data_IF_383416779211
#
_entry.id   IF_383416779211
#
_cell.length_a   1.000
_cell.length_b   1.000
_cell.length_c   1.000
_cell.angle_alpha   90.00
_cell.angle_beta   90.00
_cell.angle_gamma   90.00
#
_symmetry.space_group_name_H-M   'P 1'
#
loop_
_entity.id
_entity.type
_entity.pdbx_description
1 polymer ?
#
# COMPACT_ATOMS: atom_id res chain seq x y z
N UNK A 1 6.98 -16.06 -13.78
CA UNK A 1 6.40 -16.07 -12.65
C UNK A 1 6.77 -17.64 -11.67
N UNK A 2 6.53 -18.65 -12.10
CA UNK A 2 6.54 -19.94 -11.91
C UNK A 2 8.32 -20.36 -11.68
N UNK A 3 8.60 -20.05 -12.47
CA UNK A 3 10.12 -20.16 -12.21
C UNK A 3 10.98 -19.43 -11.53
N UNK A 4 10.64 -18.18 -11.14
CA UNK A 4 11.33 -17.28 -9.69
C UNK A 4 11.18 -18.16 -8.82
N UNK A 5 9.58 -17.95 -7.94
CA UNK A 5 9.07 -18.71 -6.68
C UNK A 5 10.08 -19.88 -6.59
N UNK A 6 10.02 -21.05 -7.59
CA UNK A 6 11.02 -22.17 -7.52
C UNK A 6 12.20 -21.97 -6.85
N UNK A 7 12.99 -21.05 -7.82
CA UNK A 7 14.29 -20.82 -7.60
C UNK A 7 14.58 -20.11 -5.93
N UNK A 8 13.88 -19.53 -5.36
CA UNK A 8 14.15 -18.91 -4.22
C UNK A 8 13.30 -20.06 -3.59
N UNK A 9 12.25 -21.22 -3.56
CA UNK A 9 11.81 -21.81 -2.55
C UNK A 9 13.47 -22.92 -2.60
N UNK A 10 13.96 -23.31 -3.97
CA UNK A 10 14.93 -24.40 -3.62
C UNK A 10 16.17 -23.85 -2.95
N UNK A 11 16.63 -22.68 -3.42
CA UNK A 11 17.88 -21.71 -2.83
C UNK A 11 17.15 -21.28 -0.68
N UNK A 12 16.43 -21.63 -0.40
CA UNK A 12 15.71 -21.21 0.78
C UNK A 12 15.66 -22.70 1.50
N UNK A 13 15.18 -23.99 0.72
CA UNK A 13 15.23 -25.15 1.49
C UNK A 13 16.82 -25.59 1.00
N UNK A 14 17.33 -25.18 0.76
CA UNK A 14 18.90 -25.58 0.46
C UNK A 14 19.60 -24.82 1.72
N UNK A 15 19.54 -23.42 2.56
CA UNK A 15 19.87 -22.64 3.39
C UNK A 15 19.03 -22.96 5.07
N UNK A 16 17.68 -23.58 5.03
CA UNK A 16 17.67 -24.09 5.93
C UNK A 16 18.16 -25.75 6.23
N UNK A 17 18.09 -26.45 5.34
CA UNK A 17 18.65 -27.87 5.49
C UNK A 17 19.85 -27.57 6.18
N UNK A 18 20.72 -26.45 5.72
CA UNK A 18 22.00 -26.36 5.88
C UNK A 18 22.33 -26.26 7.74
N UNK A 19 21.13 -24.76 7.84
CA UNK A 19 21.14 -25.27 9.60
C UNK A 19 20.18 -25.49 10.06
N UNK A 20 19.87 -26.61 9.67
CA UNK A 20 19.23 -27.93 10.55
C UNK A 20 17.86 -27.51 11.50
N UNK A 21 17.39 -26.01 10.84
CA UNK A 21 16.87 -26.10 11.91
C UNK A 21 14.99 -24.94 11.46
N UNK A 22 14.83 -25.18 10.62
CA UNK A 22 13.85 -24.82 10.08
C UNK A 22 13.33 -25.21 8.93
N UNK A 23 11.85 -24.70 8.55
CA UNK A 23 11.20 -25.03 7.18
C UNK A 23 10.60 -23.90 6.75
N UNK A 24 10.37 -24.16 5.19
CA UNK A 24 10.12 -22.60 4.58
C UNK A 24 8.53 -23.10 3.79
N UNK A 25 7.88 -22.54 3.30
CA UNK A 25 6.71 -22.53 2.64
C UNK A 25 6.15 -21.56 1.83
N UNK A 26 5.42 -21.50 0.55
CA UNK A 26 5.10 -20.40 -0.04
C UNK A 26 3.75 -20.43 0.31
N UNK A 27 3.39 -19.01 0.72
CA UNK A 27 1.45 -19.57 0.90
C UNK A 27 0.87 -18.60 -0.47
N UNK A 28 1.06 -17.77 -1.15
CA UNK A 28 1.13 -16.70 -1.90
C UNK A 28 2.43 -15.71 -2.95
N UNK A 29 1.97 -15.33 -4.27
CA UNK A 29 2.79 -14.41 -5.02
C UNK A 29 3.76 -14.03 -4.32
N UNK A 30 4.99 -13.82 -3.89
CA UNK A 30 5.90 -13.21 -3.17
C UNK A 30 5.85 -13.32 -1.99
N UNK A 31 5.05 -14.36 -1.04
CA UNK A 31 4.48 -14.63 0.26
C UNK A 31 5.26 -15.94 0.75
N UNK A 32 6.51 -15.77 1.70
CA UNK A 32 6.59 -17.06 2.38
C UNK A 32 6.84 -17.26 3.50
N UNK A 33 6.26 -18.54 4.30
CA UNK A 33 6.43 -18.36 5.50
C UNK A 33 7.72 -19.15 5.54
N UNK A 34 8.39 -19.21 7.10
CA UNK A 34 9.57 -19.75 7.58
C UNK A 34 9.04 -19.97 8.80
N UNK A 35 9.33 -21.13 9.03
CA UNK A 35 9.14 -21.80 10.62
C UNK A 35 10.50 -22.65 11.00
N UNK A 36 10.93 -21.70 12.01
CA UNK A 36 11.83 -22.36 13.06
C UNK A 36 11.62 -22.89 14.13
N UNK A 37 12.46 -24.25 14.31
CA UNK A 37 12.74 -25.14 15.57
C UNK A 37 14.23 -24.63 16.00
N UNK A 38 13.55 -24.42 17.41
CA UNK A 38 14.84 -24.47 18.83
C UNK A 38 14.82 -25.48 19.83
N UNK A 39 15.07 -26.92 19.51
CA UNK A 39 15.22 -27.80 20.81
C UNK A 39 15.97 -27.40 21.64
N UNK A 40 17.24 -27.44 20.81
CA UNK A 40 18.35 -26.75 22.38
C UNK A 40 18.26 -25.40 22.78
N UNK A 41 17.53 -24.35 22.84
CA UNK A 41 17.14 -23.08 23.16
C UNK A 41 16.52 -23.31 24.68
N UNK A 42 16.17 -22.88 25.98
CA UNK A 42 15.41 -22.56 26.62
C UNK A 42 15.33 -21.08 26.64
N UNK A 43 15.93 -20.23 26.42
CA UNK A 43 16.00 -18.69 26.26
C UNK A 43 15.02 -18.04 25.12
N UNK A 44 14.12 -17.77 25.12
CA UNK A 44 12.86 -16.64 24.37
C UNK A 44 14.33 -15.52 23.73
N UNK A 45 14.73 -14.72 24.62
CA UNK A 45 15.55 -14.03 23.86
C UNK A 45 16.73 -14.55 23.35
N UNK A 46 17.43 -15.70 23.77
CA UNK A 46 18.14 -16.64 22.81
C UNK A 46 17.51 -17.22 20.90
N UNK A 47 16.45 -17.68 21.63
CA UNK A 47 15.81 -17.74 20.25
C UNK A 47 15.53 -16.75 19.72
N UNK A 48 15.05 -15.63 19.79
CA UNK A 48 15.14 -14.12 19.26
C UNK A 48 16.10 -13.91 18.43
N UNK A 49 16.96 -13.89 19.36
CA UNK A 49 18.34 -13.26 19.12
C UNK A 49 19.05 -14.22 17.56
N UNK A 50 18.72 -15.67 17.60
CA UNK A 50 19.57 -16.65 16.77
C UNK A 50 18.41 -16.43 15.30
N UNK A 51 17.46 -16.65 15.61
CA UNK A 51 15.61 -16.42 14.46
C UNK A 51 16.34 -14.97 13.83
N UNK A 52 16.57 -14.11 14.63
CA UNK A 52 16.84 -12.86 13.66
C UNK A 52 18.08 -12.74 12.41
N UNK A 53 19.43 -13.95 13.68
CA UNK A 53 20.24 -14.03 12.54
C UNK A 53 20.23 -14.02 11.59
N UNK A 54 19.57 -15.53 11.58
CA UNK A 54 19.24 -16.59 10.93
C UNK A 54 18.50 -16.15 9.17
N UNK A 55 17.84 -15.41 9.42
CA UNK A 55 16.83 -13.97 8.73
C UNK A 55 17.40 -13.02 7.94
N UNK A 56 18.54 -12.49 8.84
CA UNK A 56 18.95 -11.45 8.59
C UNK A 56 19.86 -12.19 7.22
N UNK A 57 20.47 -13.30 7.76
CA UNK A 57 21.04 -14.10 6.95
C UNK A 57 21.14 -14.40 5.52
N UNK A 58 19.67 -14.92 5.74
CA UNK A 58 18.57 -15.36 4.60
C UNK A 58 18.06 -14.17 3.87
N UNK A 59 17.77 -13.25 3.97
CA UNK A 59 17.75 -11.74 3.13
C UNK A 59 19.08 -11.35 2.46
N UNK A 60 20.48 -11.35 3.21
CA UNK A 60 21.37 -10.88 2.26
C UNK A 60 21.91 -11.71 1.26
N UNK A 61 21.59 -13.02 1.59
CA UNK A 61 21.87 -14.20 0.45
C UNK A 61 21.00 -13.79 -1.10
N UNK A 62 19.73 -14.05 -0.74
CA UNK A 62 18.35 -13.19 -2.01
C UNK A 62 18.77 -12.14 -2.62
N UNK A 63 18.70 -11.30 -1.41
CA UNK A 63 19.77 -10.28 -2.18
C UNK A 63 20.77 -9.95 -3.17
N UNK A 64 22.14 -10.59 -2.62
CA UNK A 64 23.08 -11.16 -3.23
C UNK A 64 22.74 -12.15 -4.38
N UNK A 65 22.11 -12.96 -4.50
CA UNK A 65 22.16 -14.08 -5.74
C UNK A 65 21.28 -14.00 -6.35
N UNK A 66 19.65 -13.42 -5.55
CA UNK A 66 18.50 -13.38 -7.00
C UNK A 66 18.27 -11.48 -7.06
N UNK A 67 19.07 -10.85 -6.31
CA UNK A 67 18.55 -9.10 -6.69
C UNK A 67 17.30 -9.17 -6.22
N UNK A 68 16.74 -9.87 -5.22
CA UNK A 68 15.36 -9.67 -4.62
C UNK A 68 15.55 -9.25 -3.28
N UNK A 69 14.73 -8.25 -2.98
CA UNK A 69 14.46 -7.83 -1.79
C UNK A 69 13.19 -8.44 -0.94
N UNK A 70 13.45 -8.22 0.33
CA UNK A 70 12.84 -9.26 0.85
C UNK A 70 12.20 -8.64 2.44
N UNK A 71 10.78 -8.30 2.66
CA UNK A 71 10.54 -8.11 4.09
C UNK A 71 10.24 -9.60 4.89
N UNK A 72 10.62 -9.19 5.91
CA UNK A 72 10.34 -10.11 7.04
C UNK A 72 9.93 -9.61 8.47
N UNK A 73 8.91 -10.28 9.32
CA UNK A 73 8.51 -10.29 10.62
C UNK A 73 8.86 -11.21 11.56
N UNK A 74 8.99 -11.28 12.71
CA UNK A 74 8.63 -12.43 13.81
C UNK A 74 7.76 -12.34 14.55
N UNK A 75 7.44 -13.72 14.56
CA UNK A 75 6.26 -13.88 15.89
C UNK A 75 7.03 -14.01 16.75
N UNK A 76 6.28 -13.60 17.89
CA UNK A 76 6.62 -14.59 19.28
C UNK A 76 6.95 -15.64 19.25
N UNK A 77 7.69 -16.13 19.93
CA UNK A 77 8.08 -17.75 20.62
C UNK A 77 6.91 -18.25 20.91
N UNK A 78 6.75 -19.58 20.64
CA UNK A 78 5.35 -20.19 20.40
C UNK A 78 5.62 -21.56 21.25
N UNK A 79 5.29 -22.58 21.98
CA UNK A 79 5.64 -23.80 22.25
C UNK A 79 4.46 -25.12 21.44
N UNK A 80 3.35 -24.30 21.32
CA UNK A 80 2.29 -24.73 20.63
C UNK A 80 1.50 -24.18 18.91
N UNK A 81 1.55 -25.62 18.40
CA UNK A 81 0.89 -24.90 17.03
C UNK A 81 -0.10 -23.98 16.54
N UNK A 82 -1.02 -23.99 17.91
CA UNK A 82 -2.15 -23.55 18.05
C UNK A 82 -2.20 -22.10 18.06
N UNK A 83 -1.29 -21.05 18.35
CA UNK A 83 -0.94 -19.90 18.37
C UNK A 83 -0.81 -19.47 16.70
N UNK A 84 -0.34 -20.44 16.24
CA UNK A 84 0.26 -20.04 14.64
C UNK A 84 -0.73 -19.05 13.73
N UNK A 85 -1.81 -19.66 13.48
CA UNK A 85 -2.86 -18.69 12.69
C UNK A 85 -3.83 -17.58 13.31
N UNK A 86 -3.61 -16.92 14.57
CA UNK A 86 -4.15 -15.87 14.87
C UNK A 86 -2.86 -14.73 14.88
N UNK A 87 -1.43 -15.30 14.95
CA UNK A 87 -0.26 -14.35 14.96
C UNK A 87 0.32 -14.68 13.37
N UNK A 88 -0.52 -15.79 12.74
CA UNK A 88 -0.26 -15.24 11.14
C UNK A 88 -0.92 -14.25 10.49
N UNK A 89 -2.31 -14.14 10.63
CA UNK A 89 -3.20 -13.16 10.36
C UNK A 89 -2.66 -11.59 10.93
N UNK A 90 -2.34 -11.57 11.96
CA UNK A 90 -1.86 -10.52 12.03
C UNK A 90 -1.19 -9.52 11.94
N UNK A 91 0.24 -10.82 11.41
CA UNK A 91 1.57 -10.21 10.46
C UNK A 91 0.78 -10.32 9.61
N UNK A 92 0.53 -11.52 8.36
CA UNK A 92 0.37 -10.81 7.26
C UNK A 92 -0.30 -9.65 7.14
N UNK A 93 -1.27 -9.13 7.80
CA UNK A 93 -1.91 -7.69 7.67
C UNK A 93 -0.91 -6.65 7.86
N UNK A 94 -0.24 -6.73 9.25
CA UNK A 94 0.92 -6.16 9.39
C UNK A 94 2.16 -5.63 7.62
N UNK A 95 2.36 -7.05 7.33
CA UNK A 95 3.38 -7.37 6.36
C UNK A 95 2.13 -6.42 4.91
N UNK A 96 1.13 -6.44 4.79
CA UNK A 96 0.34 -5.74 2.98
C UNK A 96 0.52 -4.47 3.81
N UNK A 97 0.33 -3.77 4.58
CA UNK A 97 0.77 -2.27 5.29
C UNK A 97 1.95 -1.53 5.13
N UNK A 98 2.45 -2.75 5.58
CA UNK A 98 3.97 -2.25 5.38
C UNK A 98 4.66 -1.62 3.61
N UNK A 99 5.19 -0.70 3.89
CA UNK A 99 6.05 -0.05 2.28
C UNK A 99 7.04 -1.07 1.83
N UNK A 100 7.11 -1.43 0.46
CA UNK A 100 8.04 -1.83 -0.44
C UNK A 100 9.10 -0.95 -0.86
N UNK A 101 10.03 -0.38 -0.39
CA UNK A 101 10.94 -0.17 -0.76
C UNK A 101 11.62 1.09 0.19
N UNK A 102 13.18 1.37 0.64
CA UNK A 102 14.22 0.68 0.37
C UNK A 102 15.58 1.14 1.18
N UNK A 103 16.51 0.77 1.83
CA UNK A 103 17.50 1.11 2.52
C UNK A 103 17.52 1.59 3.86
N UNK A 104 17.15 0.95 4.56
CA UNK A 104 17.32 1.00 6.07
C UNK A 104 17.67 0.07 6.85
N UNK A 105 18.63 -0.35 6.54
CA UNK A 105 19.67 -1.59 7.38
C UNK A 105 20.57 -1.14 8.27
N UNK A 106 19.98 0.66 8.58
CA UNK A 106 20.63 1.31 9.26
C UNK A 106 20.08 1.57 10.61
N UNK A 107 19.81 0.97 11.42
CA UNK A 107 19.30 1.34 12.81
C UNK A 107 17.72 0.26 13.14
N UNK A 108 17.70 -1.04 13.15
CA UNK A 108 16.73 -1.66 13.69
C UNK A 108 16.60 -1.29 15.34
N UNK A 109 17.49 -0.04 15.63
CA UNK A 109 17.50 0.01 17.49
C UNK A 109 16.77 1.07 18.14
N UNK A 110 16.80 2.17 17.21
CA UNK A 110 15.90 3.11 17.77
C UNK A 110 14.41 3.51 16.95
N UNK A 111 13.53 2.37 16.61
CA UNK A 111 12.34 2.50 16.31
C UNK A 111 11.18 2.80 17.14
N UNK A 112 11.53 2.60 18.48
CA UNK A 112 10.57 2.50 19.11
C UNK A 112 10.49 4.04 19.67
N UNK A 113 10.44 5.30 19.25
CA UNK A 113 10.40 6.64 19.78
C UNK A 113 11.10 7.67 18.89
N UNK A 114 10.44 7.60 17.68
CA UNK A 114 10.12 8.46 16.64
C UNK A 114 9.19 9.39 16.59
N UNK A 115 8.95 10.66 16.32
CA UNK A 115 7.58 11.11 16.39
C UNK A 115 6.97 10.96 15.26
N UNK A 116 5.44 10.44 15.41
CA UNK A 116 4.96 10.01 14.23
C UNK A 116 4.93 12.05 13.40
N UNK A 117 5.39 11.96 12.53
CA UNK A 117 5.46 13.59 11.61
C UNK A 117 3.91 13.96 10.86
N UNK A 118 3.09 12.72 10.97
CA UNK A 118 1.75 12.49 10.35
C UNK A 118 1.15 11.93 11.20
N UNK A 119 -0.39 12.93 11.63
CA UNK A 119 -1.28 12.34 12.93
C UNK A 119 -2.34 11.45 12.05
N UNK A 120 -2.77 10.43 12.94
CA UNK A 120 -3.61 9.65 11.82
C UNK A 120 -4.51 10.42 11.39
N UNK A 121 -5.28 11.77 11.71
CA UNK A 121 -6.27 12.26 11.08
C UNK A 121 -5.41 12.90 9.67
N UNK A 122 -4.39 13.12 9.25
CA UNK A 122 -3.92 13.78 8.23
C UNK A 122 -3.87 12.62 7.47
N UNK A 123 -3.62 11.16 7.82
CA UNK A 123 -3.16 9.87 7.26
C UNK A 123 -4.98 9.94 6.55
N UNK A 124 -5.60 9.94 7.48
CA UNK A 124 -6.66 9.33 6.79
C UNK A 124 -7.80 10.32 5.69
N UNK A 125 -7.38 11.48 6.93
CA UNK A 125 -7.61 12.44 5.50
C UNK A 125 -7.44 12.74 3.86
N UNK A 126 -6.17 12.53 3.71
CA UNK A 126 -5.41 12.37 2.83
C UNK A 126 -5.53 11.17 1.73
N UNK A 127 -5.79 9.75 2.54
CA UNK A 127 -6.36 8.40 2.03
C UNK A 127 -7.86 8.79 1.71
N UNK A 128 -8.43 9.62 2.09
CA UNK A 128 -10.02 9.61 1.68
C UNK A 128 -9.98 10.71 0.58
N UNK A 129 -8.75 11.68 0.88
CA UNK A 129 -9.04 12.64 -0.59
C UNK A 129 -8.50 11.92 -2.03
N UNK A 130 -7.77 11.22 -1.49
CA UNK A 130 -6.68 10.75 -2.76
C UNK A 130 -7.71 9.59 -3.35
N UNK A 131 -8.94 9.20 -2.19
CA UNK A 131 -9.73 7.95 -2.83
C UNK A 131 -10.70 8.99 -3.65
N UNK A 132 -10.82 9.77 -3.70
CA UNK A 132 -12.00 10.85 -4.03
C UNK A 132 -11.38 11.30 -5.54
N UNK A 133 -10.15 11.38 -5.77
CA UNK A 133 -9.30 12.24 -6.48
C UNK A 133 -9.58 13.75 -6.72
N UNK A 134 -9.75 14.09 -5.21
CA UNK A 134 -9.89 15.30 -4.62
C UNK A 134 -8.38 15.93 -5.15
N UNK A 135 -7.60 16.32 -6.35
CA UNK A 135 -6.38 17.11 -6.20
C UNK A 135 -6.53 18.23 -5.42
N UNK A 136 -7.27 18.91 -5.34
CA UNK A 136 -7.41 20.22 -4.59
C UNK A 136 -7.21 20.10 -3.22
N UNK A 137 -7.96 19.23 -2.89
CA UNK A 137 -7.76 18.91 -1.35
C UNK A 137 -6.46 18.19 -1.08
N UNK A 138 -6.30 17.38 -1.46
CA UNK A 138 -4.95 16.66 -1.39
C UNK A 138 -3.48 17.43 -1.58
N UNK A 139 -3.80 18.30 -1.82
CA UNK A 139 -2.60 19.80 -2.56
C UNK A 139 -2.58 20.47 -1.32
N UNK A 140 -3.99 21.14 -0.85
CA UNK A 140 -3.89 21.56 0.19
C UNK A 140 -3.26 20.85 2.02
N UNK A 141 -3.86 19.13 1.95
CA UNK A 141 -3.24 18.56 3.07
C UNK A 141 -1.96 18.08 3.13
N UNK A 142 -1.27 17.85 2.03
CA UNK A 142 0.05 18.08 2.08
C UNK A 142 0.92 18.84 2.10
N UNK A 143 0.52 20.37 1.44
CA UNK A 143 0.73 21.82 1.60
C UNK A 143 0.86 22.11 3.64
N UNK A 144 -0.29 22.05 3.90
CA UNK A 144 -0.45 22.02 5.60
C UNK A 144 0.85 21.12 5.99
N UNK A 145 0.88 19.49 6.01
CA UNK A 145 1.75 18.52 6.45
C UNK A 145 3.13 18.95 6.11
N UNK A 146 3.82 19.52 5.35
CA UNK A 146 5.39 20.06 4.75
C UNK A 146 5.72 21.52 6.03
N UNK A 147 4.26 21.84 5.65
CA UNK A 147 4.27 23.33 6.47
C UNK A 147 4.63 23.31 7.90
N UNK A 148 3.85 22.21 8.42
CA UNK A 148 3.98 21.85 9.95
C UNK A 148 5.32 21.16 10.83
N UNK A 149 5.81 20.37 9.21
CA UNK A 149 7.02 19.65 9.18
C UNK A 149 8.36 21.01 9.23
N UNK A 150 8.25 21.84 8.38
CA UNK A 150 9.21 23.01 8.38
C UNK A 150 8.97 24.01 9.71
N UNK A 151 8.07 23.87 10.32
CA UNK A 151 8.20 24.68 11.14
C UNK A 151 8.47 24.02 12.88
N UNK A 152 8.96 22.38 12.84
CA UNK A 152 9.55 21.66 13.54
C UNK A 152 10.91 21.64 12.93
N UNK A 153 11.94 21.17 14.34
CA UNK A 153 13.69 20.92 13.72
C UNK A 153 13.31 19.18 13.37
N UNK A 154 13.04 19.61 12.39
CA UNK A 154 13.39 17.45 11.69
C UNK A 154 14.54 17.21 11.16
N UNK A 155 14.75 16.37 11.48
CA UNK A 155 15.84 15.59 10.46
C UNK A 155 15.51 14.98 9.17
N UNK A 156 16.70 15.02 7.96
CA UNK A 156 16.37 14.35 6.84
C UNK A 156 15.75 12.94 6.98
N UNK A 157 16.39 12.45 7.83
CA UNK A 157 15.76 11.01 7.78
C UNK A 157 14.10 10.92 8.10
N UNK A 158 13.80 11.76 8.96
CA UNK A 158 12.60 11.73 9.43
C UNK A 158 11.46 12.29 8.16
N UNK A 159 12.03 13.82 7.34
CA UNK A 159 11.41 13.82 5.89
C UNK A 159 11.27 12.53 5.17
N UNK A 160 12.36 12.40 4.74
CA UNK A 160 12.83 10.80 3.82
C UNK A 160 11.27 10.07 4.27
N UNK A 161 11.36 9.69 5.98
CA UNK A 161 10.31 8.75 6.34
C UNK A 161 9.03 9.54 5.84
N UNK A 162 8.63 10.71 6.06
CA UNK A 162 7.53 11.33 5.94
C UNK A 162 6.93 11.04 4.46
N UNK A 163 7.76 11.55 3.64
CA UNK A 163 7.33 11.09 2.09
C UNK A 163 7.56 10.22 1.95
N UNK A 164 8.11 8.79 2.15
CA UNK A 164 7.83 7.29 1.84
C UNK A 164 6.10 6.89 2.62
N UNK A 165 6.20 7.86 3.67
CA UNK A 165 4.73 7.80 4.31
C UNK A 165 3.57 7.89 3.50
N UNK A 166 3.47 9.27 2.78
CA UNK A 166 2.88 9.41 1.94
C UNK A 166 2.48 9.29 0.27
N UNK A 167 3.69 8.47 0.48
CA UNK A 167 3.83 7.64 -1.20
C UNK A 167 3.13 6.61 -0.78
N UNK A 168 3.31 6.01 -0.05
CA UNK A 168 2.04 4.18 0.23
C UNK A 168 0.85 4.78 0.32
N UNK A 169 0.32 5.40 1.57
CA UNK A 169 -0.92 6.13 1.38
C UNK A 169 -1.61 6.25 -0.10
N UNK A 170 -0.69 7.06 -0.93
CA UNK A 170 -1.13 7.55 -2.26
C UNK A 170 -0.92 6.33 -2.95
N UNK A 171 0.28 5.29 -2.88
CA UNK A 171 0.13 3.96 -3.98
C UNK A 171 -1.28 2.56 -3.17
N UNK A 172 -1.31 2.91 -2.02
CA UNK A 172 -2.85 2.14 -1.54
C UNK A 172 -4.04 2.49 -1.78
N UNK A 173 -3.92 4.45 -2.05
CA UNK A 173 -5.60 4.56 -2.74
C UNK A 173 -5.78 4.25 -4.13
N UNK A 174 -4.11 4.23 -4.84
CA UNK A 174 -4.32 4.21 -6.23
C UNK A 174 -4.54 2.72 -6.39
N UNK A 175 -4.27 1.89 -5.80
CA UNK A 175 -4.65 0.09 -6.02
C UNK A 175 -6.27 0.19 -5.60
N UNK A 176 -7.02 0.46 -4.81
CA UNK A 176 -7.99 0.92 -3.90
C UNK A 176 -9.13 0.75 -5.24
N UNK A 177 -8.95 2.32 -5.91
CA UNK A 177 -9.54 2.99 -6.99
C UNK A 177 -9.35 2.04 -7.90
N UNK A 178 -8.34 1.35 -8.17
CA UNK A 178 -8.62 0.44 -9.75
C UNK A 178 -7.95 -0.75 -9.68
N UNK A 179 -8.90 -1.39 -9.19
CA UNK A 179 -8.78 -3.48 -8.77
C UNK A 179 -8.58 -3.79 -9.94
N UNK A 180 -8.92 -3.18 -10.85
CA UNK A 180 -9.28 -4.35 -12.98
C UNK A 180 -8.33 -3.85 -13.65
N UNK A 181 -7.39 -3.27 -13.50
CA UNK A 181 -6.33 -3.00 -14.00
C UNK A 181 -4.66 -3.19 -13.51
N UNK A 182 -3.64 -3.72 -13.69
CA UNK A 182 -2.51 -4.16 -13.46
C UNK A 182 -2.04 -3.12 -13.04
N UNK A 183 -1.44 -3.38 -11.91
CA UNK A 183 -0.65 -2.41 -11.04
C UNK A 183 0.01 -1.09 -11.23
N UNK A 184 -0.67 0.17 -11.70
CA UNK A 184 -0.26 1.50 -11.59
C UNK A 184 1.40 1.44 -11.13
N UNK A 185 1.38 1.53 -11.92
CA UNK A 185 3.75 1.33 -11.85
C UNK A 185 4.39 2.06 -11.78
N UNK A 186 3.65 3.38 -11.23
CA UNK A 186 4.84 4.91 -10.99
C UNK A 186 5.26 4.28 -10.18
N UNK A 187 7.02 4.66 -10.52
CA UNK A 187 7.92 4.19 -9.98
C UNK A 187 7.81 5.14 -8.38
N UNK A 188 8.09 5.17 -7.25
CA UNK A 188 8.20 5.48 -6.28
C UNK A 188 9.53 7.00 -6.44
N UNK A 189 8.81 8.11 -6.01
CA UNK A 189 10.29 9.14 -6.24
C UNK A 189 11.34 8.74 -5.84
N UNK A 190 12.42 8.79 -6.36
CA UNK A 190 13.65 8.97 -5.75
C UNK A 190 14.12 9.53 -4.95
N UNK A 191 14.23 10.06 -3.29
CA UNK A 191 14.16 10.74 -2.71
C UNK A 191 15.21 10.54 -1.91
N UNK A 192 16.64 9.26 -2.10
CA UNK A 192 17.77 9.79 -1.42
C UNK A 192 18.67 10.50 -1.67
N UNK A 193 18.47 11.42 -2.91
CA UNK A 193 19.37 12.55 -3.21
C UNK A 193 18.60 13.78 -3.05
N UNK A 194 17.84 13.99 -2.32
CA UNK A 194 17.24 15.45 -1.88
C UNK A 194 17.72 15.91 -0.71
N UNK A 195 17.61 16.86 -0.57
CA UNK A 195 18.24 17.72 0.95
C UNK A 195 17.65 18.96 1.07
N UNK A 196 16.30 19.35 0.56
CA UNK A 196 15.55 20.19 0.65
C UNK A 196 13.73 19.96 0.94
N UNK A 197 13.41 20.77 1.91
CA UNK A 197 11.85 20.05 1.88
C UNK A 197 11.49 20.83 1.07
N UNK A 198 11.41 21.88 0.33
CA UNK A 198 10.80 22.37 -0.91
C UNK A 198 10.76 21.42 -2.28
N UNK A 199 11.87 20.87 -2.07
CA UNK A 199 12.45 19.58 -3.44
C UNK A 199 11.24 18.63 -2.79
N UNK A 200 11.26 18.39 -2.02
CA UNK A 200 10.24 17.16 -1.50
C UNK A 200 9.16 17.31 -2.04
N UNK A 201 8.51 18.50 -0.98
CA UNK A 201 7.20 18.77 -1.20
C UNK A 201 6.57 18.57 -2.66
N UNK A 202 7.75 19.38 -3.34
CA UNK A 202 7.43 19.16 -4.93
C UNK A 202 7.49 17.99 -6.06
N UNK A 203 8.76 17.45 -5.27
CA UNK A 203 8.61 15.81 -5.91
C UNK A 203 7.47 15.11 -5.83
N UNK A 204 6.74 14.98 -4.20
CA UNK A 204 5.73 14.47 -3.86
C UNK A 204 4.80 14.75 -4.79
N UNK A 205 4.65 16.22 -5.04
CA UNK A 205 3.13 16.42 -5.71
C UNK A 205 3.01 16.09 -7.07
N UNK A 206 4.57 16.18 -7.63
CA UNK A 206 4.70 15.52 -9.02
C UNK A 206 4.60 14.09 -8.88
N UNK A 207 4.81 13.10 -8.64
CA UNK A 207 4.70 11.83 -8.22
C UNK A 207 3.02 11.66 -8.06
N UNK A 208 2.55 12.46 -7.20
CA UNK A 208 1.11 12.32 -7.47
C UNK A 208 -0.47 12.72 -8.54
N UNK A 209 0.35 13.79 -9.62
CA UNK A 209 -0.04 14.12 -10.39
C UNK A 209 0.59 12.96 -11.51
N UNK A 210 1.35 12.63 -11.27
CA UNK A 210 1.97 11.14 -12.39
C UNK A 210 0.78 10.07 -12.26
N UNK A 211 0.59 9.65 -10.76
CA UNK A 211 -0.44 8.75 -10.36
C UNK A 211 -1.74 9.18 -11.08
N UNK A 212 -1.71 10.03 -10.63
CA UNK A 212 -3.40 10.85 -11.53
C UNK A 212 -3.51 10.34 -13.11
N UNK A 213 -2.32 10.83 -13.98
CA UNK A 213 -2.12 11.25 -15.14
C UNK A 213 -2.62 9.43 -15.25
N UNK A 214 -1.77 8.95 -15.09
CA UNK A 214 -1.82 7.23 -15.11
C UNK A 214 -2.93 6.23 -14.44
N UNK A 215 -3.77 6.89 -13.60
CA UNK A 215 -5.22 6.28 -12.98
C UNK A 215 -5.81 6.84 -14.32
N UNK A 216 -6.33 8.01 -14.95
CA UNK A 216 -6.81 8.20 -15.71
C UNK A 216 -6.83 7.96 -17.31
N UNK A 217 -5.45 7.68 -17.71
CA UNK A 217 -4.94 6.69 -18.84
C UNK A 217 -4.97 5.40 -19.00
N UNK A 218 -5.06 4.80 -17.83
CA UNK A 218 -5.14 3.18 -18.04
C UNK A 218 -6.45 3.12 -17.27
N UNK A 219 -7.28 3.73 -16.77
CA UNK A 219 -8.97 3.21 -16.49
C UNK A 219 -10.20 4.27 -17.35
N UNK A 220 -9.96 5.02 -17.99
CA UNK A 220 -10.71 6.21 -18.19
C UNK A 220 -10.62 6.29 -19.71
N UNK A 221 -9.14 6.40 -20.20
CA UNK A 221 -9.06 6.61 -21.70
C UNK A 221 -9.56 5.40 -22.75
N UNK A 222 -9.83 4.71 -22.22
CA UNK A 222 -10.16 3.17 -22.86
C UNK A 222 -11.65 3.71 -23.18
N UNK A 223 -12.31 4.15 -22.13
CA UNK A 223 -13.98 4.74 -22.45
C UNK A 223 -14.37 5.49 -23.12
N UNK A 224 -14.97 5.62 -23.70
CA UNK A 224 -15.95 6.95 -24.81
C UNK A 224 -15.46 8.28 -23.48
N UNK A 225 -15.42 9.42 -24.56
CA UNK A 225 -15.38 10.98 -23.42
C UNK A 225 -16.26 11.10 -22.62
N UNK A 226 -17.66 11.04 -23.07
CA UNK A 226 -19.19 10.48 -21.95
C UNK A 226 -18.54 9.86 -20.90
N UNK A 227 -18.53 8.49 -20.47
CA UNK A 227 -18.08 7.93 -19.25
C UNK A 227 -17.05 7.94 -18.78
N UNK A 228 -15.54 8.66 -19.56
CA UNK A 228 -14.57 9.23 -18.41
C UNK A 228 -15.43 10.54 -17.64
N UNK A 229 -16.25 11.22 -18.21
CA UNK A 229 -16.74 12.58 -17.39
C UNK A 229 -17.42 12.07 -16.57
N UNK A 230 -18.21 11.14 -16.89
CA UNK A 230 -19.40 10.38 -15.47
C UNK A 230 -18.92 9.27 -14.39
N UNK A 231 -17.42 8.54 -14.99
CA UNK A 231 -16.79 8.24 -13.73
C UNK A 231 -16.06 9.12 -12.72
N UNK A 232 -15.56 10.06 -13.56
CA UNK A 232 -14.84 11.23 -12.62
C UNK A 232 -15.77 11.54 -11.69
N UNK A 233 -17.22 12.31 -12.08
CA UNK A 233 -18.19 12.85 -11.61
C UNK A 233 -18.33 11.89 -10.41
N UNK A 234 -18.87 10.54 -10.56
CA UNK A 234 -19.00 9.42 -9.57
C UNK A 234 -17.82 9.40 -8.62
N UNK A 235 -16.98 9.62 -8.94
CA UNK A 235 -15.07 9.17 -8.02
C UNK A 235 -15.85 10.54 -6.85
N UNK A 236 -15.86 11.60 -7.65
CA UNK A 236 -15.70 12.98 -7.25
C UNK A 236 -17.18 13.38 -6.13
N UNK A 237 -18.46 12.37 -6.22
CA UNK A 237 -19.75 12.97 -5.69
C UNK A 237 -20.02 11.69 -5.16
N UNK A 238 -19.86 10.37 -5.30
CA UNK A 238 -20.39 9.03 -4.68
C UNK A 238 -21.48 9.27 -3.07
N UNK A 239 -20.53 10.19 -2.74
CA UNK A 239 -21.17 9.75 -1.02
C UNK A 239 -22.44 11.17 -1.05
N UNK A 240 -22.63 11.77 -1.83
CA UNK A 240 -24.12 12.38 -2.15
C UNK A 240 -24.95 11.81 -2.88
N UNK A 241 -26.18 11.82 -2.79
CA UNK A 241 -27.66 10.88 -3.48
C UNK A 241 -27.19 11.57 -4.93
N UNK A 242 -26.91 11.21 -5.62
CA UNK A 242 -26.54 10.85 -7.02
C UNK A 242 -27.57 10.04 -8.00
N UNK A 243 -28.64 11.17 -8.87
CA UNK A 243 -29.83 10.67 -9.89
C UNK A 243 -29.15 10.23 -11.16
N UNK A 244 -30.01 9.73 -11.65
CA UNK A 244 -29.45 9.63 -13.37
C UNK A 244 -29.75 10.54 -13.90
N UNK A 245 -30.39 11.87 -13.53
CA UNK A 245 -30.45 12.71 -13.85
C UNK A 245 -29.48 14.16 -13.46
N UNK A 246 -29.18 13.55 -12.45
CA UNK A 246 -27.91 14.71 -11.80
C UNK A 246 -26.65 14.16 -12.89
N UNK A 247 -26.13 13.36 -12.95
CA UNK A 247 -24.83 12.33 -13.89
C UNK A 247 -25.54 13.07 -15.45
N UNK A 248 -26.76 12.59 -15.76
CA UNK A 248 -26.46 13.04 -17.48
C UNK A 248 -26.35 14.47 -17.61
N UNK A 249 -27.55 15.10 -16.44
CA UNK A 249 -27.17 16.51 -16.97
C UNK A 249 -25.56 17.18 -16.86
N UNK A 250 -25.17 16.30 -15.93
CA UNK A 250 -23.42 16.54 -15.68
C UNK A 250 -22.72 16.53 -17.46
N UNK A 251 -22.86 15.39 -17.45
CA UNK A 251 -22.50 14.55 -19.01
C UNK A 251 -22.85 15.56 -20.36
N UNK A 252 -24.45 16.78 -20.09
CA UNK A 252 -23.96 17.30 -21.12
C UNK A 252 -25.23 16.12 -22.31
N UNK A 253 -26.08 15.35 -21.90
CA UNK A 253 -26.87 14.39 -22.59
C UNK A 253 -28.32 13.91 -22.20
N UNK A 254 -28.96 13.40 -22.83
CA UNK A 254 -30.29 12.60 -21.86
C UNK A 254 -30.17 11.49 -21.32
N UNK A 255 -31.14 11.40 -19.81
CA UNK A 255 -31.16 9.98 -19.22
C UNK A 255 -30.82 8.92 -20.44
N UNK A 256 -31.89 8.66 -21.17
CA UNK A 256 -31.50 7.56 -21.79
C UNK A 256 -30.75 7.29 -22.87
N UNK A 257 -30.14 8.47 -23.07
CA UNK A 257 -28.76 8.07 -24.07
C UNK A 257 -27.71 7.80 -22.54
N UNK A 258 -27.89 7.99 -21.86
CA UNK A 258 -26.72 8.08 -20.75
C UNK A 258 -26.68 6.43 -20.43
N UNK A 259 -27.89 6.07 -19.63
CA UNK A 259 -28.29 5.19 -19.45
C UNK A 259 -27.82 3.46 -20.27
N UNK A 260 -27.82 4.00 -21.82
CA UNK A 260 -27.48 2.73 -22.72
C UNK A 260 -26.24 2.80 -22.58
N UNK A 261 -25.55 4.23 -23.20
CA UNK A 261 -23.98 4.30 -23.36
C UNK A 261 -23.16 3.90 -22.13
N UNK A 262 -23.41 3.82 -20.63
CA UNK A 262 -23.26 3.57 -19.60
C UNK A 262 -22.90 2.01 -19.54
N UNK A 263 -24.35 1.30 -19.43
CA UNK A 263 -24.39 0.12 -19.28
C UNK A 263 -23.30 -0.98 -20.54
N UNK A 264 -23.43 -0.49 -21.47
CA UNK A 264 -22.84 -1.03 -22.65
C UNK A 264 -21.02 -0.92 -22.48
N UNK A 265 -20.77 0.35 -21.78
CA UNK A 265 -19.73 0.37 -21.93
C UNK A 265 -19.12 -0.79 -20.81
N UNK A 266 -19.78 -0.43 -19.26
CA UNK A 266 -19.55 -0.67 -18.10
C UNK A 266 -20.07 -2.24 -17.89
N UNK A 267 -20.64 -2.46 -18.68
CA UNK A 267 -21.02 -3.99 -18.44
C UNK A 267 -22.31 -4.47 -17.24
N UNK A 268 -22.83 -2.82 -16.51
CA UNK A 268 -23.61 -2.67 -15.81
C UNK A 268 -24.33 -1.42 -15.48
N UNK A 269 -25.94 -1.64 -15.41
CA UNK A 269 -26.29 -0.10 -14.85
C UNK A 269 -26.18 0.89 -13.93
N UNK A 270 -25.91 2.05 -14.43
CA UNK A 270 -24.94 3.18 -13.43
C UNK A 270 -25.50 2.83 -11.78
N UNK A 271 -26.96 2.48 -12.20
CA UNK A 271 -27.07 2.80 -9.84
C UNK A 271 -26.59 1.28 -9.38
N UNK A 272 -26.33 0.45 -10.04
CA UNK A 272 -25.49 -0.85 -9.47
C UNK A 272 -24.68 -0.63 -9.25
N UNK A 273 -23.55 0.45 -10.40
CA UNK A 273 -22.16 0.53 -10.34
C UNK A 273 -22.03 1.48 -9.24
N UNK A 274 -22.57 2.59 -8.90
CA UNK A 274 -22.74 3.65 -7.79
C UNK A 274 -22.59 2.82 -6.63
N UNK A 275 -23.46 1.64 -6.49
CA UNK A 275 -23.77 1.20 -5.08
C UNK A 275 -22.28 0.02 -5.24
N UNK A 276 -21.75 -0.79 -6.12
CA UNK A 276 -20.69 -1.19 -5.94
C UNK A 276 -19.65 -0.33 -5.62
N UNK A 277 -19.59 0.35 -6.09
CA UNK A 277 -18.63 1.61 -5.86
C UNK A 277 -18.78 2.01 -4.26
N UNK A 278 -19.76 2.35 -3.62
CA UNK A 278 -19.81 2.87 -2.73
C UNK A 278 -19.46 1.48 -1.30
N UNK A 279 -20.00 0.56 -1.57
CA UNK A 279 -20.00 -0.60 -0.84
C UNK A 279 -18.45 -0.89 -0.77
N UNK A 280 -17.33 -0.42 -2.08
CA UNK A 280 -16.23 -0.48 -2.15
C UNK A 280 -15.46 0.36 -1.11
N UNK A 281 -15.84 1.64 -0.90
CA UNK A 281 -15.12 2.53 -0.66
C UNK A 281 -15.65 1.61 0.76
N UNK A 282 -16.75 1.72 1.25
CA UNK A 282 -17.15 1.52 2.78
C UNK A 282 -16.24 0.80 3.15
N UNK A 283 -16.49 -0.57 2.69
CA UNK A 283 -15.25 -1.55 3.13
C UNK A 283 -14.17 -1.56 3.62
N UNK A 284 -13.60 -0.51 2.44
CA UNK A 284 -12.46 0.12 2.49
C UNK A 284 -11.96 0.84 3.61
N UNK A 285 -12.86 1.85 3.67
CA UNK A 285 -12.70 2.72 5.03
C UNK A 285 -13.03 2.44 6.30
N UNK A 286 -14.15 0.97 6.66
CA UNK A 286 -13.76 0.17 7.70
C UNK A 286 -12.64 -0.90 7.81
N UNK A 287 -11.45 -0.97 6.91
CA UNK A 287 -10.53 -1.96 7.41
C UNK A 287 -9.42 -0.91 7.68
N UNK A 288 -9.16 0.22 7.53
CA UNK A 288 -9.06 1.62 7.76
C UNK A 288 -9.07 2.32 9.36
N UNK A 289 -9.88 2.13 9.43
CA UNK A 289 -10.88 2.48 11.03
C UNK A 289 -10.54 1.40 11.96
N UNK A 290 -9.98 1.66 12.70
CA UNK A 290 -9.48 1.33 13.96
C UNK A 290 -10.82 0.78 14.97
N UNK A 291 -12.03 0.80 13.88
CA UNK A 291 -13.27 1.01 15.18
C UNK A 291 -13.75 -0.70 15.06
N UNK A 292 -13.16 -0.85 16.53
CA UNK A 292 -13.80 -2.30 16.70
C UNK A 292 -14.81 -2.69 16.91
N UNK A 293 -15.25 -3.67 16.09
CA UNK A 293 -16.75 -4.17 16.29
C UNK A 293 -16.64 -4.88 17.60
#
# INVERSE_FOLDING_TARGET
HQKVVNTVLHFCDTFFTSLQRGIITHINYGEFLVLLSFPDLTSEAAILQTAAQDISLLKNNLRRYLSIHTFAETMPVFDTVEHLRPYYLKIHHRLQVKPFNSDSDLSEEKEENSPLLLSLQEENELSESLLHLNEKRVTEIVTHIFESVQQTHVSLLELQRLVLRLTEIMQLALRTATPDHEAIAVQPPAIHNILDIDALKKQFLLYYHQGLEQLISTSVFQYPPLIQKALIYIRQNYHLDISLSDISRHCGVSEVYFSRVFKDAMGLPFTKYLNTYRVRIASHLLLQSNDSL
#
